data_IF_520152999293
#
_entry.id   IF_520152999293
#
_cell.length_a   1.000
_cell.length_b   1.000
_cell.length_c   1.000
_cell.angle_alpha   90.00
_cell.angle_beta   90.00
_cell.angle_gamma   90.00
#
_symmetry.space_group_name_H-M   'P 1'
#
loop_
_entity.id
_entity.type
_entity.pdbx_description
1 polymer ?
#
# COMPACT_ATOMS: atom_id res chain seq x y z
N UNK A 1 -97.89 -8.43 14.68
CA UNK A 1 -96.63 -7.61 14.01
C UNK A 1 -95.88 -8.81 13.32
N UNK A 2 -95.98 -8.75 11.67
CA UNK A 2 -95.96 -9.73 10.29
C UNK A 2 -93.97 -9.93 10.94
N UNK A 3 -93.73 -11.33 10.90
CA UNK A 3 -92.30 -11.70 11.01
C UNK A 3 -91.41 -11.98 10.63
N UNK A 4 -92.01 -11.34 9.02
CA UNK A 4 -91.37 -10.79 7.84
C UNK A 4 -90.75 -9.49 8.18
N UNK A 5 -91.23 -8.44 8.58
CA UNK A 5 -91.12 -7.07 9.39
C UNK A 5 -89.50 -7.41 10.01
N UNK A 6 -89.58 -8.30 11.23
CA UNK A 6 -88.68 -8.29 11.82
C UNK A 6 -87.60 -8.93 11.57
N UNK A 7 -87.57 -10.16 10.66
CA UNK A 7 -86.62 -10.36 9.88
C UNK A 7 -85.93 -9.80 8.39
N UNK A 8 -86.71 -8.56 7.83
CA UNK A 8 -86.18 -7.61 6.90
C UNK A 8 -85.04 -6.46 7.69
N UNK A 9 -85.90 -6.44 9.55
CA UNK A 9 -85.05 -5.51 9.91
C UNK A 9 -83.71 -5.60 10.83
N UNK A 10 -83.96 -7.71 10.79
CA UNK A 10 -82.68 -7.70 11.19
C UNK A 10 -81.75 -7.74 10.44
N UNK A 11 -81.91 -8.47 9.04
CA UNK A 11 -81.01 -8.46 8.00
C UNK A 11 -80.35 -7.30 7.73
N UNK A 12 -81.29 -5.91 7.94
CA UNK A 12 -80.58 -4.96 7.50
C UNK A 12 -79.80 -4.61 8.59
N UNK A 13 -79.94 -4.59 10.22
CA UNK A 13 -79.11 -4.00 11.07
C UNK A 13 -77.74 -4.96 10.60
N UNK A 14 -77.62 -6.40 10.76
CA UNK A 14 -76.53 -7.44 10.32
C UNK A 14 -75.55 -6.81 9.45
N UNK A 15 -76.12 -6.57 8.06
CA UNK A 15 -75.50 -5.31 7.08
C UNK A 15 -75.09 -4.06 7.10
N UNK A 16 -75.61 -3.27 8.15
CA UNK A 16 -74.92 -2.10 8.84
C UNK A 16 -73.67 -2.56 9.19
N UNK A 17 -73.85 -3.39 10.51
CA UNK A 17 -72.54 -3.43 11.15
C UNK A 17 -71.33 -4.23 10.35
N UNK A 18 -71.71 -5.27 9.68
CA UNK A 18 -70.65 -5.79 8.46
C UNK A 18 -70.46 -4.38 7.90
N UNK A 19 -70.93 -3.24 7.31
CA UNK A 19 -70.53 -2.48 6.85
C UNK A 19 -69.32 -1.44 7.13
N UNK A 20 -70.07 -0.89 8.43
CA UNK A 20 -68.77 -0.49 9.80
C UNK A 20 -68.03 -1.34 9.78
N UNK A 21 -67.77 -2.26 9.84
CA UNK A 21 -66.37 -3.02 10.12
C UNK A 21 -65.87 -3.52 8.85
N UNK A 22 -66.22 -3.56 7.78
CA UNK A 22 -65.30 -3.54 6.37
C UNK A 22 -64.58 -2.07 6.11
N UNK A 23 -65.56 -0.89 6.65
CA UNK A 23 -64.78 0.57 6.81
C UNK A 23 -63.74 0.61 7.61
N UNK A 24 -63.89 0.37 8.88
CA UNK A 24 -63.09 -0.10 9.84
C UNK A 24 -61.19 -0.28 9.35
N UNK A 25 -62.11 -1.70 8.76
CA UNK A 25 -60.98 -2.45 8.14
C UNK A 25 -59.94 -2.01 7.57
N UNK A 26 -60.71 -1.50 6.35
CA UNK A 26 -59.89 -0.55 5.24
C UNK A 26 -59.54 0.43 5.10
N UNK A 27 -60.37 1.14 6.59
CA UNK A 27 -59.22 2.66 6.79
C UNK A 27 -58.38 2.44 7.73
N UNK A 28 -58.25 1.51 8.73
CA UNK A 28 -56.86 0.31 9.43
C UNK A 28 -55.88 0.30 8.16
N UNK A 29 -56.03 -0.48 7.66
CA UNK A 29 -54.90 -1.14 6.44
C UNK A 29 -54.79 -0.19 5.49
N UNK A 30 -55.31 1.17 5.28
CA UNK A 30 -55.27 2.25 4.39
C UNK A 30 -54.23 2.84 5.38
N UNK A 31 -53.91 3.04 6.13
CA UNK A 31 -53.55 3.92 7.60
C UNK A 31 -52.17 2.79 7.74
N UNK A 32 -52.02 1.66 6.90
CA UNK A 32 -51.01 1.01 7.56
C UNK A 32 -50.04 1.07 6.19
N UNK A 33 -50.65 0.56 4.85
CA UNK A 33 -50.04 0.96 3.75
C UNK A 33 -49.58 2.16 3.39
N UNK A 34 -49.94 3.17 3.92
CA UNK A 34 -49.27 5.04 3.72
C UNK A 34 -48.27 4.88 4.79
N UNK A 35 -47.77 4.08 6.06
CA UNK A 35 -46.60 3.52 6.58
C UNK A 35 -45.60 3.52 5.75
N UNK A 36 -45.15 4.32 4.91
CA UNK A 36 -43.81 4.05 3.75
C UNK A 36 -42.17 3.88 4.69
N UNK A 37 -42.80 4.27 5.96
CA UNK A 37 -41.38 3.61 6.84
C UNK A 37 -40.55 2.97 6.47
N UNK A 38 -40.74 1.18 6.14
CA UNK A 38 -39.75 0.54 5.75
C UNK A 38 -39.28 1.06 4.78
N UNK A 39 -39.77 0.98 3.35
CA UNK A 39 -39.46 1.74 2.19
C UNK A 39 -38.46 2.76 2.50
N UNK A 40 -38.65 3.96 2.96
CA UNK A 40 -37.83 5.11 3.45
C UNK A 40 -36.34 4.24 4.14
N UNK A 41 -36.59 3.21 4.88
CA UNK A 41 -35.90 3.26 5.84
C UNK A 41 -34.62 2.06 4.87
N UNK A 42 -35.37 1.07 3.83
CA UNK A 42 -35.00 0.63 2.62
C UNK A 42 -33.89 1.52 1.89
N UNK A 43 -34.52 2.64 1.27
CA UNK A 43 -34.18 3.76 0.51
C UNK A 43 -33.39 4.64 1.55
N UNK A 44 -32.84 4.99 2.86
CA UNK A 44 -31.71 5.11 3.51
C UNK A 44 -30.89 4.84 3.52
N UNK A 45 -30.94 3.29 3.61
CA UNK A 45 -29.70 2.63 3.95
C UNK A 45 -29.20 2.02 2.65
N UNK A 46 -29.78 2.18 1.41
CA UNK A 46 -29.25 1.65 -0.17
C UNK A 46 -28.31 3.39 -0.75
N UNK A 47 -29.09 4.13 0.02
CA UNK A 47 -28.16 5.92 -0.21
C UNK A 47 -27.06 5.91 0.61
N UNK A 48 -27.05 5.50 1.83
CA UNK A 48 -26.01 4.95 2.49
C UNK A 48 -24.57 4.32 2.49
N UNK A 49 -24.93 3.11 1.84
CA UNK A 49 -24.29 2.14 1.33
C UNK A 49 -23.39 2.66 -0.05
N UNK A 50 -24.35 3.37 -1.21
CA UNK A 50 -23.96 3.86 -2.14
C UNK A 50 -22.73 5.08 -1.97
N UNK A 51 -23.00 6.02 -0.97
CA UNK A 51 -22.03 6.96 -0.18
C UNK A 51 -20.78 6.15 -0.10
N UNK A 52 -20.97 5.26 0.73
CA UNK A 52 -20.19 4.46 1.33
C UNK A 52 -19.02 3.80 0.21
N UNK A 53 -19.72 3.35 -0.88
CA UNK A 53 -18.84 2.76 -1.76
C UNK A 53 -18.63 3.89 -2.80
N UNK A 54 -18.69 5.14 -3.06
CA UNK A 54 -18.58 5.98 -3.81
C UNK A 54 -17.13 6.40 -2.89
N UNK A 55 -17.34 6.82 -1.82
CA UNK A 55 -15.98 7.36 -0.52
C UNK A 55 -14.70 6.15 -0.91
N UNK A 56 -15.45 4.74 -0.48
CA UNK A 56 -14.71 3.44 -1.09
C UNK A 56 -13.55 3.44 -1.92
N UNK A 57 -14.26 3.84 -3.23
CA UNK A 57 -13.67 3.67 -4.34
C UNK A 57 -12.55 5.07 -4.02
N UNK A 58 -13.05 6.26 -3.84
CA UNK A 58 -12.43 7.29 -3.96
C UNK A 58 -11.05 7.29 -2.80
N UNK A 59 -11.47 6.52 -2.42
CA UNK A 59 -10.53 5.76 -0.86
C UNK A 59 -9.26 5.02 -1.34
N UNK A 60 -9.68 3.88 -2.44
CA UNK A 60 -8.92 3.08 -3.12
C UNK A 60 -8.36 4.01 -4.15
N UNK A 61 -8.66 4.56 -5.19
CA UNK A 61 -7.82 5.78 -5.91
C UNK A 61 -6.71 6.44 -5.64
N UNK A 62 -7.24 6.81 -4.34
CA UNK A 62 -5.77 8.44 -3.76
C UNK A 62 -4.97 6.95 -3.35
N UNK A 63 -5.14 6.07 -3.09
CA UNK A 63 -4.35 4.87 -2.16
C UNK A 63 -3.16 4.07 -3.70
N UNK A 64 -3.94 3.92 -4.21
CA UNK A 64 -3.66 3.42 -5.68
C UNK A 64 -2.32 4.78 -6.22
N UNK A 65 -2.63 5.63 -6.27
CA UNK A 65 -1.86 7.13 -6.54
C UNK A 65 -0.79 7.14 -5.87
N UNK A 66 -1.26 6.96 -4.26
CA UNK A 66 0.25 7.26 -3.86
C UNK A 66 1.26 5.79 -3.53
N UNK A 67 0.44 4.79 -3.60
CA UNK A 67 1.27 3.70 -3.94
C UNK A 67 2.53 3.92 -5.33
N UNK A 68 1.68 4.18 -6.44
CA UNK A 68 2.27 4.64 -7.75
C UNK A 68 3.46 5.86 -7.58
N UNK A 69 3.10 6.78 -6.76
CA UNK A 69 4.12 7.69 -6.75
C UNK A 69 5.24 7.40 -5.66
N UNK A 70 4.97 6.32 -4.63
CA UNK A 70 6.11 6.19 -3.82
C UNK A 70 7.05 4.87 -4.85
N UNK A 71 6.00 4.30 -5.71
CA UNK A 71 6.99 3.39 -6.27
C UNK A 71 7.74 3.69 -7.52
N UNK A 72 7.56 4.95 -7.99
CA UNK A 72 8.52 5.65 -8.78
C UNK A 72 9.89 6.67 -8.25
N UNK A 73 9.65 7.08 -6.98
CA UNK A 73 10.66 7.59 -6.33
C UNK A 73 11.46 6.19 -5.75
N UNK A 74 11.30 5.63 -5.39
CA UNK A 74 11.69 4.06 -4.61
C UNK A 74 12.58 3.77 -6.57
N UNK A 75 11.80 3.97 -7.73
CA UNK A 75 12.34 3.27 -8.55
C UNK A 75 13.84 4.42 -9.32
N UNK A 76 13.18 5.78 -8.85
CA UNK A 76 14.68 6.83 -9.20
C UNK A 76 15.60 6.49 -8.10
N UNK A 77 15.56 6.09 -7.11
CA UNK A 77 16.41 6.07 -5.77
C UNK A 77 17.28 4.92 -6.14
N UNK A 78 16.45 3.60 -6.80
CA UNK A 78 17.46 2.59 -7.22
C UNK A 78 18.32 2.97 -8.13
N UNK A 79 17.61 3.98 -9.11
CA UNK A 79 18.93 4.02 -10.30
C UNK A 79 20.26 5.31 -9.56
N UNK A 80 19.67 6.33 -9.16
CA UNK A 80 20.88 7.04 -8.28
C UNK A 80 22.07 5.78 -7.45
N UNK A 81 21.23 5.28 -6.54
CA UNK A 81 22.36 4.15 -6.03
C UNK A 81 22.90 3.42 -7.17
N UNK A 82 22.52 3.17 -7.94
CA UNK A 82 23.12 2.02 -8.94
C UNK A 82 24.65 2.48 -9.78
N UNK A 83 24.13 4.22 -9.99
CA UNK A 83 24.87 5.29 -10.88
C UNK A 83 25.92 5.24 -9.81
N UNK A 84 25.56 5.61 -8.38
CA UNK A 84 26.74 6.24 -7.29
C UNK A 84 27.80 4.77 -7.60
N UNK A 85 26.95 3.82 -7.39
CA UNK A 85 27.70 2.34 -7.14
C UNK A 85 29.03 2.08 -8.32
N UNK A 86 28.34 2.17 -9.64
CA UNK A 86 29.30 2.22 -10.81
C UNK A 86 29.89 3.39 -10.99
N UNK A 87 29.49 4.39 -10.57
CA UNK A 87 31.01 5.78 -10.07
C UNK A 87 32.25 5.39 -9.23
N UNK A 88 31.81 4.81 -7.88
CA UNK A 88 32.26 4.39 -7.29
C UNK A 88 33.46 3.17 -7.53
N UNK A 89 33.04 2.23 -8.47
CA UNK A 89 34.25 1.19 -8.76
C UNK A 89 34.52 1.21 -9.90
N UNK A 90 34.36 2.96 -10.76
CA UNK A 90 35.00 3.07 -11.74
C UNK A 90 36.55 3.79 -11.26
N UNK A 91 35.68 4.61 -10.05
CA UNK A 91 37.38 5.88 -8.90
C UNK A 91 37.99 4.72 -8.52
N UNK A 92 37.29 3.62 -7.89
CA UNK A 92 38.26 2.11 -6.98
C UNK A 92 39.13 1.67 -8.33
N UNK A 93 38.54 1.55 -9.35
CA UNK A 93 39.10 0.82 -10.88
C UNK A 93 40.48 1.49 -11.18
N UNK A 94 40.27 3.00 -11.44
CA UNK A 94 41.16 4.43 -11.52
C UNK A 94 42.20 3.92 -10.46
N UNK A 95 41.76 4.60 -9.29
CA UNK A 95 42.85 4.57 -8.14
C UNK A 95 43.56 3.17 -7.74
N UNK A 96 42.88 2.30 -8.14
CA UNK A 96 44.03 1.07 -8.45
C UNK A 96 45.24 1.04 -9.82
N UNK A 97 44.43 1.62 -11.01
CA UNK A 97 45.80 1.34 -11.50
C UNK A 97 46.81 3.12 -11.56
N UNK A 98 46.36 3.65 -11.00
CA UNK A 98 47.43 5.41 -10.50
C UNK A 98 47.84 4.73 -9.64
N UNK A 99 48.07 4.20 -8.31
CA UNK A 99 49.33 3.57 -7.97
C UNK A 99 50.13 3.03 -8.59
N UNK A 100 51.27 3.32 -9.78
CA UNK A 100 52.14 2.74 -10.35
C UNK A 100 53.08 2.66 -9.21
N UNK A 101 53.22 2.24 -8.10
CA UNK A 101 54.89 1.66 -7.31
C UNK A 101 55.23 0.90 -7.38
N UNK A 102 56.43 1.24 -7.89
CA UNK A 102 57.64 -0.16 -8.67
C UNK A 102 58.06 -0.68 -7.29
N UNK A 103 58.48 -1.88 -8.03
CA UNK A 103 59.81 -2.79 -7.35
C UNK A 103 60.48 -1.59 -6.78
N UNK A 104 61.43 -0.77 -6.92
CA UNK A 104 62.28 0.54 -6.41
C UNK A 104 61.88 0.87 -5.23
N UNK A 105 60.11 1.41 -5.20
CA UNK A 105 59.60 2.38 -4.56
C UNK A 105 59.21 1.63 -3.10
N UNK A 106 58.54 0.28 -3.51
CA UNK A 106 58.25 -0.74 -2.31
C UNK A 106 59.98 -1.16 -1.47
N UNK A 107 60.87 -1.57 -2.07
CA UNK A 107 62.39 -1.53 -1.69
C UNK A 107 62.49 -0.05 -0.86
N UNK A 108 62.68 1.04 -1.23
CA UNK A 108 62.93 2.25 -0.20
C UNK A 108 62.32 2.70 0.75
N UNK A 109 61.02 1.81 0.44
CA UNK A 109 60.01 1.97 1.97
C UNK A 109 60.45 0.73 2.74
N UNK A 110 61.19 -0.48 2.30
CA UNK A 110 61.58 -1.75 3.10
C UNK A 110 62.62 -0.68 4.17
N UNK A 111 63.49 -0.49 3.12
CA UNK A 111 64.70 0.28 3.82
C UNK A 111 64.68 1.80 4.63
N UNK A 112 63.40 2.24 4.52
CA UNK A 112 62.93 3.52 4.93
C UNK A 112 62.45 2.75 6.72
N UNK A 113 62.51 1.37 6.98
CA UNK A 113 61.87 0.89 8.15
C UNK A 113 60.41 0.42 8.50
N UNK A 114 59.80 0.70 7.00
CA UNK A 114 58.44 0.29 7.20
C UNK A 114 58.25 -0.97 7.16
N UNK A 115 57.08 -1.65 7.90
CA UNK A 115 56.92 -3.01 7.92
C UNK A 115 55.95 -3.56 6.71
N UNK A 116 55.98 -5.04 5.83
CA UNK A 116 55.88 -5.10 4.93
C UNK A 116 54.08 -4.95 4.87
N UNK A 117 53.33 -4.90 6.10
CA UNK A 117 51.81 -4.21 6.49
C UNK A 117 51.54 -3.03 6.03
N UNK A 118 52.21 -2.35 6.31
CA UNK A 118 52.32 -0.87 6.15
C UNK A 118 52.92 -0.66 4.88
N UNK A 119 53.55 -1.47 4.53
CA UNK A 119 53.96 -0.93 2.82
C UNK A 119 52.42 -1.16 1.84
N UNK A 120 52.29 -2.56 1.99
CA UNK A 120 50.87 -3.00 1.34
C UNK A 120 49.74 -2.40 1.35
N UNK A 121 49.33 -1.90 2.55
CA UNK A 121 48.58 -0.61 2.78
C UNK A 121 48.46 0.60 2.26
N UNK A 122 49.80 1.24 2.58
CA UNK A 122 50.33 2.29 1.63
C UNK A 122 50.27 2.39 0.30
N UNK A 123 50.56 1.17 -0.44
CA UNK A 123 50.75 1.21 -1.56
C UNK A 123 49.83 0.45 -2.55
N UNK A 124 49.20 -0.09 -1.52
CA UNK A 124 47.46 -0.80 -2.14
C UNK A 124 47.87 -2.21 -2.61
N UNK A 125 48.90 -2.60 -2.79
CA UNK A 125 49.75 -3.84 -2.76
C UNK A 125 48.95 -4.93 -2.17
N UNK A 126 48.96 -6.40 -2.39
CA UNK A 126 48.70 -7.25 -1.63
C UNK A 126 50.00 -7.91 -0.71
N UNK A 127 49.51 -7.85 0.62
CA UNK A 127 50.76 -8.36 1.28
C UNK A 127 51.70 -9.37 0.78
N UNK A 128 51.33 -10.33 0.10
CA UNK A 128 52.06 -11.60 -0.32
C UNK A 128 53.27 -10.90 -1.63
N UNK A 129 52.75 -9.72 -2.40
CA UNK A 129 53.57 -8.87 -3.47
C UNK A 129 54.76 -7.87 -3.39
N UNK A 130 54.37 -7.65 -1.93
CA UNK A 130 55.00 -6.89 -1.05
C UNK A 130 56.62 -7.58 -0.44
N UNK A 131 55.57 -8.50 0.28
CA UNK A 131 57.02 -9.64 0.57
C UNK A 131 57.80 -10.31 -0.18
N UNK A 132 56.95 -10.84 -1.60
CA UNK A 132 58.15 -11.00 -2.42
C UNK A 132 59.26 -10.18 -3.08
N UNK A 133 58.74 -8.49 -2.94
CA UNK A 133 59.75 -8.60 -4.11
C UNK A 133 61.17 -7.63 -2.78
N UNK A 134 60.45 -7.51 -1.44
CA UNK A 134 61.26 -7.25 -0.34
C UNK A 134 62.84 -8.25 -0.55
N UNK A 135 61.55 -9.56 -0.28
CA UNK A 135 62.76 -11.08 -0.28
C UNK A 135 63.41 -10.95 -1.15
N UNK A 136 63.04 -10.62 -2.70
CA UNK A 136 64.03 -10.78 -3.97
C UNK A 136 65.16 -10.18 -3.65
N UNK A 137 64.87 -9.09 -2.85
CA UNK A 137 66.12 -8.06 -2.63
C UNK A 137 66.94 -8.37 -1.76
N UNK A 138 66.24 -9.09 -0.65
CA UNK A 138 67.61 -9.44 0.29
C UNK A 138 68.25 -11.01 -0.08
N UNK A 139 67.42 -11.20 -1.35
CA UNK A 139 68.28 -12.51 -2.05
C UNK A 139 69.30 -12.57 -3.08
N UNK A 140 69.53 -11.10 -3.66
CA UNK A 140 70.54 -10.21 -5.03
C UNK A 140 71.31 -10.06 -4.07
#
# INVERSE_FOLDING_TARGET
MDSTRLLLISQMFVQLVLLILILRLMGREKRRTLSGAPLDRLKALLEESSRLSADFAAQVERNVALMQQAAAELDERIKLAVEVKAALEAGLAENRQSCGYTREDVVRLARAGYAAREIASLTAMPLGEVELMINLDQAS
#
